data_IF_957342914213
#
_entry.id   IF_957342914213
#
_cell.length_a   1.000
_cell.length_b   1.000
_cell.length_c   1.000
_cell.angle_alpha   90.00
_cell.angle_beta   90.00
_cell.angle_gamma   90.00
#
_symmetry.space_group_name_H-M   'P 1'
#
loop_
_entity.id
_entity.type
_entity.pdbx_description
1 polymer ?
#
# COMPACT_ATOMS: atom_id res chain seq x y z
N UNK A 1 0.23 18.57 2.29
CA UNK A 1 -0.67 17.86 2.23
C UNK A 1 -0.73 16.68 2.97
N UNK A 2 -1.44 15.79 3.00
CA UNK A 2 -1.47 14.92 4.05
C UNK A 2 -1.41 13.17 2.55
N UNK A 3 -0.33 12.44 2.95
CA UNK A 3 -0.08 11.24 1.36
C UNK A 3 0.07 10.05 2.54
N UNK A 4 -0.62 9.50 1.76
CA UNK A 4 -0.53 8.21 2.22
C UNK A 4 0.09 7.06 1.12
N UNK A 5 1.10 5.87 1.62
CA UNK A 5 1.60 4.93 0.59
C UNK A 5 1.27 3.96 1.26
N UNK A 6 -0.21 3.14 0.14
CA UNK A 6 -0.19 1.68 0.36
C UNK A 6 -0.19 0.57 -0.28
N UNK A 7 -0.39 -0.56 0.11
CA UNK A 7 0.10 -2.03 -0.86
C UNK A 7 1.64 -1.90 -1.12
N UNK A 8 2.27 -1.52 -0.53
CA UNK A 8 4.05 -1.65 -0.15
C UNK A 8 4.64 -2.64 0.30
N UNK A 9 5.49 -3.13 0.28
CA UNK A 9 6.42 -3.97 1.58
C UNK A 9 6.36 -2.96 2.50
N UNK A 10 6.75 -1.97 2.63
CA UNK A 10 7.20 -1.11 3.63
C UNK A 10 8.64 -0.15 3.85
N UNK A 11 9.16 0.37 3.98
CA UNK A 11 9.98 1.37 4.17
C UNK A 11 11.33 1.28 5.18
N UNK A 12 12.70 1.49 5.03
CA UNK A 12 13.53 1.66 4.20
C UNK A 12 13.26 0.26 3.03
N UNK A 13 13.56 0.23 2.12
CA UNK A 13 13.63 -0.62 0.71
C UNK A 13 14.21 -2.35 0.87
N UNK A 14 13.25 -3.23 1.12
CA UNK A 14 13.82 -5.04 1.92
C UNK A 14 13.60 -5.65 0.44
N UNK A 15 12.43 -5.40 -0.23
CA UNK A 15 11.89 -6.00 -1.09
C UNK A 15 12.08 -6.24 -2.61
N UNK A 16 11.54 -4.82 -3.39
CA UNK A 16 11.87 -4.56 -4.91
C UNK A 16 11.34 -3.74 -4.87
N UNK A 17 10.91 -2.90 -6.45
CA UNK A 17 10.90 -2.15 -7.51
C UNK A 17 9.93 -1.01 -6.55
N UNK A 18 9.05 -1.52 -5.89
CA UNK A 18 7.67 -0.45 -5.29
C UNK A 18 8.13 0.39 -4.15
N UNK A 19 8.84 -0.66 -3.28
CA UNK A 19 9.35 -0.17 -2.41
C UNK A 19 10.65 1.40 -2.39
N UNK A 20 11.39 0.79 -3.06
CA UNK A 20 12.49 1.57 -3.77
C UNK A 20 11.61 2.38 -4.39
N UNK A 21 11.31 2.80 -4.92
CA UNK A 21 10.23 3.39 -5.34
C UNK A 21 9.31 4.56 -4.19
N UNK A 22 8.37 3.88 -3.46
CA UNK A 22 7.66 4.40 -2.16
C UNK A 22 8.75 5.05 -1.64
N UNK A 23 10.57 4.53 -0.90
CA UNK A 23 10.76 5.20 -0.26
C UNK A 23 11.37 6.67 -0.69
N UNK A 24 12.07 6.72 -1.85
CA UNK A 24 12.51 7.77 -2.75
C UNK A 24 11.11 8.60 -2.80
N UNK A 25 10.31 8.42 -2.89
CA UNK A 25 9.21 9.31 -3.67
C UNK A 25 8.68 10.26 -1.84
N UNK A 26 8.15 9.22 -1.47
CA UNK A 26 8.02 9.65 0.24
C UNK A 26 9.28 10.14 1.10
N UNK A 27 10.35 10.17 1.08
CA UNK A 27 11.19 11.33 1.49
C UNK A 27 11.93 12.57 0.58
N UNK A 28 11.34 12.45 -0.57
CA UNK A 28 11.04 13.43 -1.49
C UNK A 28 10.15 14.39 -1.41
N UNK A 29 8.92 13.91 -0.88
CA UNK A 29 7.78 14.27 -0.81
C UNK A 29 7.39 15.25 0.65
N UNK A 30 8.29 14.55 1.79
CA UNK A 30 8.77 15.17 3.27
C UNK A 30 9.66 16.33 3.28
N UNK A 31 10.80 16.32 2.35
CA UNK A 31 11.56 17.28 2.17
C UNK A 31 10.68 18.33 1.39
N UNK A 32 9.53 18.63 0.87
CA UNK A 32 9.17 19.58 0.38
C UNK A 32 7.93 20.00 0.97
N UNK A 33 7.83 19.64 2.28
CA UNK A 33 7.05 20.11 3.39
C UNK A 33 5.64 19.58 3.36
N UNK A 34 5.32 18.42 2.56
CA UNK A 34 3.78 16.96 2.53
C UNK A 34 4.22 16.13 4.13
N UNK A 35 3.47 15.96 5.04
CA UNK A 35 3.14 14.79 5.56
C UNK A 35 2.92 14.07 4.85
N UNK A 36 3.87 12.74 5.05
CA UNK A 36 3.69 11.65 4.70
C UNK A 36 3.79 9.94 5.17
N UNK A 37 2.88 9.10 4.94
CA UNK A 37 3.09 8.26 5.88
C UNK A 37 2.92 7.06 5.29
N UNK A 38 3.99 5.80 4.75
CA UNK A 38 3.94 4.82 4.15
C UNK A 38 3.27 3.69 5.31
N UNK A 39 2.89 2.76 4.84
CA UNK A 39 2.11 1.57 5.52
C UNK A 39 2.98 0.48 5.12
N UNK A 40 3.64 -0.33 6.57
CA UNK A 40 3.96 -1.62 6.76
C UNK A 40 3.83 -2.46 6.94
N UNK A 41 4.06 -3.48 6.79
CA UNK A 41 3.69 -4.95 6.96
C UNK A 41 4.29 -5.17 8.26
N UNK A 42 3.62 -5.80 9.24
CA UNK A 42 4.13 -6.13 10.36
C UNK A 42 6.16 -6.84 10.65
N UNK A 43 5.69 -7.69 9.81
CA UNK A 43 6.98 -8.61 9.66
C UNK A 43 8.29 -8.00 8.70
N UNK A 44 8.04 -6.30 8.42
CA UNK A 44 9.07 -5.81 7.75
C UNK A 44 10.28 -5.91 9.04
N UNK A 45 11.59 -5.66 8.83
CA UNK A 45 12.58 -5.73 9.55
C UNK A 45 12.81 -4.20 10.22
N UNK A 46 12.51 -3.05 9.93
CA UNK A 46 12.70 -1.81 10.28
C UNK A 46 11.18 -2.13 10.99
N UNK A 47 11.54 -1.63 12.37
CA UNK A 47 10.74 -1.38 13.31
C UNK A 47 9.88 -0.26 13.91
N UNK A 48 10.82 0.98 13.65
CA UNK A 48 10.62 2.41 14.40
C UNK A 48 9.51 2.51 13.35
N UNK A 49 8.43 3.74 13.86
CA UNK A 49 7.55 4.73 13.46
C UNK A 49 7.92 5.90 12.64
N UNK A 50 8.92 6.18 12.68
CA UNK A 50 9.57 6.78 11.47
C UNK A 50 11.10 6.74 10.71
N UNK A 51 10.93 7.00 9.15
CA UNK A 51 12.09 6.91 8.60
C UNK A 51 12.29 8.27 7.67
N UNK A 52 13.10 8.76 7.89
CA UNK A 52 14.08 10.36 7.27
C UNK A 52 12.48 11.21 7.38
N UNK A 53 12.17 11.30 7.92
CA UNK A 53 10.21 12.09 8.59
C UNK A 53 8.93 11.90 8.13
N UNK A 54 9.66 10.19 7.21
CA UNK A 54 8.28 9.47 7.06
C UNK A 54 7.86 8.87 7.91
N UNK A 55 6.41 9.19 8.09
CA UNK A 55 5.68 8.14 9.18
C UNK A 55 5.17 7.14 8.73
N UNK A 56 5.68 5.89 9.75
CA UNK A 56 5.51 4.52 9.19
C UNK A 56 4.63 3.92 10.09
N UNK A 57 3.28 3.56 9.73
CA UNK A 57 2.29 2.25 9.96
C UNK A 57 2.00 1.11 10.09
N UNK A 58 2.82 0.34 11.15
CA UNK A 58 2.73 -1.22 10.71
C UNK A 58 1.47 -1.42 11.00
N UNK A 59 0.73 -2.45 10.00
CA UNK A 59 -0.14 -3.20 9.80
C UNK A 59 0.19 -4.80 9.93
N UNK A 60 -0.75 -5.52 11.00
CA UNK A 60 -1.21 -6.88 10.68
C UNK A 60 -0.73 -7.30 9.36
N UNK A 61 -0.20 -8.75 8.86
CA UNK A 61 0.12 -9.45 7.86
C UNK A 61 0.38 -10.61 8.15
N UNK A 62 -0.63 -11.62 7.37
CA UNK A 62 -0.55 -12.96 7.74
C UNK A 62 -0.14 -13.57 6.72
N UNK A 63 0.67 -13.31 6.25
CA UNK A 63 1.62 -13.47 4.58
C UNK A 63 2.43 -14.77 5.00
N UNK A 64 3.44 -14.64 6.57
CA UNK A 64 4.17 -15.31 6.84
C UNK A 64 3.67 -16.62 7.28
N UNK A 65 2.27 -16.80 7.85
CA UNK A 65 1.55 -18.41 7.95
C UNK A 65 0.63 -18.43 7.04
N UNK A 66 0.37 -18.14 6.09
CA UNK A 66 -1.36 -18.13 5.44
C UNK A 66 -1.13 -18.05 4.00
N UNK A 67 0.59 -18.03 3.84
CA UNK A 67 1.27 -18.26 2.31
C UNK A 67 0.98 -16.95 1.29
N UNK A 68 2.18 -16.29 0.80
CA UNK A 68 2.75 -15.48 0.17
C UNK A 68 1.20 -14.31 -0.48
N UNK A 69 0.15 -15.06 -1.43
CA UNK A 69 -0.79 -13.93 -2.12
C UNK A 69 -1.42 -14.14 -1.16
N UNK A 70 -2.12 -14.47 -0.73
CA UNK A 70 -3.32 -14.56 0.22
C UNK A 70 -2.98 -13.37 1.40
N UNK A 71 -1.79 -14.00 2.63
CA UNK A 71 -1.68 -12.66 3.29
C UNK A 71 -1.24 -11.33 2.83
N UNK A 72 -0.69 -11.16 1.27
CA UNK A 72 -0.34 -10.08 0.71
C UNK A 72 -2.07 -9.55 0.47
N UNK A 73 -2.78 -9.58 0.02
CA UNK A 73 -4.30 -9.65 -0.33
C UNK A 73 -4.58 -8.88 1.10
N UNK A 74 -4.77 -10.04 2.22
CA UNK A 74 -4.96 -9.36 3.20
C UNK A 74 -4.37 -7.67 4.07
N UNK A 75 -3.28 -8.21 3.75
CA UNK A 75 -2.42 -7.00 4.38
C UNK A 75 -2.83 -5.84 3.51
N UNK A 76 -2.75 -5.86 2.01
CA UNK A 76 -2.82 -4.32 1.27
C UNK A 76 -4.78 -4.21 1.52
N UNK A 77 -5.59 -5.46 1.79
CA UNK A 77 -7.04 -4.85 1.98
C UNK A 77 -6.90 -3.70 3.21
N UNK A 78 -6.20 -4.13 4.55
CA UNK A 78 -6.32 -3.53 5.67
C UNK A 78 -5.59 -2.76 6.01
N UNK A 79 -4.94 -2.23 4.85
CA UNK A 79 -3.81 -1.08 4.76
C UNK A 79 -4.59 0.04 4.21
N UNK A 80 -5.02 -0.37 3.37
CA UNK A 80 -6.21 0.52 2.74
C UNK A 80 -7.22 0.93 3.07
N UNK A 81 -7.92 0.13 3.94
CA UNK A 81 -9.52 0.40 4.76
C UNK A 81 -9.04 1.33 5.86
N UNK A 82 -7.39 0.57 6.45
CA UNK A 82 -7.28 1.76 7.40
C UNK A 82 -6.81 3.40 7.10
N UNK A 83 -6.49 3.57 6.23
CA UNK A 83 -5.75 4.67 5.62
C UNK A 83 -7.48 5.50 4.74
N UNK A 84 -8.19 4.69 4.44
CA UNK A 84 -9.50 5.29 4.21
C UNK A 84 -10.71 5.87 5.17
N UNK A 85 -10.72 5.23 6.29
CA UNK A 85 -10.93 5.39 7.52
C UNK A 85 -10.66 6.00 8.50
N UNK A 86 -9.56 5.79 8.69
CA UNK A 86 -8.85 6.63 10.15
C UNK A 86 -8.10 7.15 10.01
N UNK A 87 -7.39 7.93 8.77
CA UNK A 87 -6.88 8.98 8.58
C UNK A 87 -7.63 10.09 7.77
N UNK A 88 -7.09 11.16 7.64
CA UNK A 88 -7.92 12.72 6.73
C UNK A 88 -6.45 12.88 5.90
N UNK A 89 -6.34 11.62 5.10
CA UNK A 89 -5.21 11.66 3.76
C UNK A 89 -6.01 13.06 3.20
N UNK A 90 -5.09 13.14 2.03
CA UNK A 90 -5.64 14.02 1.06
C UNK A 90 -5.24 13.43 -0.30
N UNK A 91 -4.06 12.43 -0.62
CA UNK A 91 -3.70 11.80 -1.34
C UNK A 91 -3.78 10.39 -0.62
N UNK A 92 -4.00 9.19 -1.38
CA UNK A 92 -3.87 7.77 -1.01
C UNK A 92 -3.37 7.29 -2.39
N UNK A 93 -2.17 6.73 -2.45
CA UNK A 93 -1.35 6.22 -3.29
C UNK A 93 -1.24 5.09 -3.17
N UNK A 94 -1.87 4.08 -4.06
CA UNK A 94 -1.95 2.57 -3.67
C UNK A 94 -0.99 1.75 -4.87
N UNK A 95 -0.11 0.94 -4.33
CA UNK A 95 1.13 0.21 -5.35
C UNK A 95 0.44 -0.72 -5.68
N UNK A 96 0.19 -1.25 -6.93
CA UNK A 96 -0.98 -2.08 -7.50
C UNK A 96 -2.52 -2.35 -7.65
N UNK A 97 -2.95 -2.90 -7.81
CA UNK A 97 -4.58 -2.94 -7.94
C UNK A 97 -5.29 -4.36 -7.16
N UNK A 98 -4.80 -5.06 -7.30
CA UNK A 98 -5.12 -6.16 -6.40
C UNK A 98 -6.51 -6.51 -5.48
N UNK A 99 -6.03 -5.23 -4.68
CA UNK A 99 -7.08 -5.14 -3.29
C UNK A 99 -7.99 -3.78 -3.62
N UNK A 100 -7.85 -3.47 -4.67
CA UNK A 100 -9.15 -2.11 -5.02
C UNK A 100 -10.33 -2.34 -5.12
N UNK A 101 -10.25 -3.43 -5.98
CA UNK A 101 -11.49 -3.79 -6.42
C UNK A 101 -12.75 -4.60 -5.56
N UNK A 102 -12.34 -5.06 -3.96
CA UNK A 102 -12.73 -5.90 -2.82
C UNK A 102 -13.25 -3.95 -2.17
N UNK A 103 -12.18 -3.22 -2.32
CA UNK A 103 -12.25 -2.32 -1.45
C UNK A 103 -13.41 -1.23 -1.99
N UNK A 104 -13.72 -1.00 -3.11
CA UNK A 104 -14.56 -0.58 -4.30
C UNK A 104 -16.01 -1.15 -4.01
N UNK A 105 -15.96 -2.45 -4.01
CA UNK A 105 -17.39 -3.01 -3.39
C UNK A 105 -17.83 -3.53 -2.24
N UNK A 106 -16.94 -3.13 -0.98
CA UNK A 106 -17.10 -3.21 0.29
C UNK A 106 -17.49 -2.18 1.19
N UNK A 107 -16.44 -0.81 0.65
CA UNK A 107 -16.51 0.39 1.34
C UNK A 107 -17.28 1.70 0.87
N UNK A 108 -17.41 1.19 -0.31
CA UNK A 108 -18.08 2.34 -1.10
C UNK A 108 -17.46 3.82 -0.99
N UNK A 109 -16.07 3.27 -1.94
CA UNK A 109 -15.09 4.72 -1.39
C UNK A 109 -15.43 5.75 -1.73
N UNK A 110 -16.08 5.95 -2.57
CA UNK A 110 -16.97 7.62 -3.34
C UNK A 110 -17.55 7.93 -1.92
N UNK A 111 -17.98 7.10 -0.66
CA UNK A 111 -18.52 7.98 -0.03
C UNK A 111 -18.05 8.31 1.83
N UNK A 112 -17.03 6.77 1.48
CA UNK A 112 -16.15 6.91 3.09
C UNK A 112 -15.04 8.10 3.22
N UNK A 113 -14.77 8.26 1.84
CA UNK A 113 -13.19 9.21 2.00
C UNK A 113 -13.20 10.64 1.07
N UNK A 114 -13.24 11.58 1.54
CA UNK A 114 -12.46 12.66 0.71
C UNK A 114 -11.51 12.33 -0.25
N UNK A 115 -10.71 11.79 -0.02
CA UNK A 115 -8.91 12.09 -0.13
C UNK A 115 -9.16 11.09 -1.99
N UNK A 116 -7.92 11.79 -2.34
CA UNK A 116 -7.88 11.30 -3.77
C UNK A 116 -7.29 9.87 -4.03
N UNK A 117 -8.07 8.90 -4.93
CA UNK A 117 -7.13 7.29 -4.33
C UNK A 117 -6.69 7.39 -5.86
N UNK A 118 -5.45 7.33 -5.67
CA UNK A 118 -4.31 7.41 -7.02
C UNK A 118 -3.68 5.59 -6.90
N UNK A 119 -4.20 5.19 -7.98
CA UNK A 119 -3.60 3.63 -8.30
C UNK A 119 -2.36 3.43 -9.42
N UNK A 120 -1.78 2.95 -8.92
CA UNK A 120 -0.27 2.21 -9.95
C UNK A 120 -0.83 0.98 -10.48
N UNK A 121 -0.77 0.92 -11.46
CA UNK A 121 -0.89 0.17 -12.46
C UNK A 121 -0.28 -1.03 -12.96
N UNK A 122 0.37 -1.61 -11.89
CA UNK A 122 2.17 -2.31 -12.82
C UNK A 122 1.73 -3.31 -13.66
N UNK A 123 1.30 -2.96 -14.74
CA UNK A 123 0.86 -3.36 -16.10
C UNK A 123 -0.23 -4.58 -15.82
N UNK A 124 0.03 -5.35 -16.97
CA UNK A 124 -1.27 -5.93 -17.10
C UNK A 124 -0.95 -7.24 -16.45
N UNK A 125 -1.53 -7.53 -15.08
CA UNK A 125 -1.18 -8.69 -14.23
C UNK A 125 -1.98 -9.86 -14.87
N UNK A 126 -2.89 -9.91 -15.28
CA UNK A 126 -3.07 -10.79 -15.92
C UNK A 126 -2.82 -11.54 -17.21
N UNK A 127 -1.63 -10.90 -18.06
CA UNK A 127 -0.99 -11.12 -18.92
C UNK A 127 0.77 -11.71 -18.07
N UNK A 128 0.97 -11.76 -17.04
CA UNK A 128 1.90 -12.47 -16.52
C UNK A 128 2.18 -13.61 -16.78
N UNK A 129 3.14 -14.56 -16.77
CA UNK A 129 3.52 -15.13 -17.05
C UNK A 129 3.29 -16.42 -15.58
N UNK A 130 3.73 -15.74 -14.73
CA UNK A 130 3.66 -16.19 -13.21
C UNK A 130 1.65 -16.68 -13.05
N UNK A 131 1.25 -16.21 -13.27
CA UNK A 131 -0.25 -16.71 -13.26
C UNK A 131 -0.84 -17.82 -14.20
N UNK A 132 -1.87 -18.71 -13.33
CA UNK A 132 -2.27 -20.23 -13.90
C UNK A 132 -3.38 -19.54 -14.98
N UNK A 133 -3.71 -20.78 -16.36
CA UNK A 133 -4.44 -20.23 -17.05
C UNK A 133 -5.90 -19.76 -16.91
N UNK A 134 -6.18 -20.27 -15.70
CA UNK A 134 -7.58 -20.27 -14.80
C UNK A 134 -7.89 -18.51 -14.92
N UNK A 135 -6.54 -18.10 -14.34
CA UNK A 135 -6.34 -16.46 -13.67
C UNK A 135 -6.36 -15.72 -15.23
N UNK A 136 -5.89 -15.79 -16.09
CA UNK A 136 -5.89 -15.11 -17.12
C UNK A 136 -6.99 -14.87 -17.93
N UNK A 137 -8.39 -15.91 -17.66
CA UNK A 137 -9.54 -15.67 -18.69
C UNK A 137 -10.36 -14.32 -17.62
#
# INVERSE_FOLDING_TARGET
MKIAFVSVRGIPNNYGGFEQFAEYISVGLVKRGHEVTVYSPSYHPYKDDEYKGVKIKHIYSPETWMGGSIGSFFYDFMSLKDALKRENFDIIYEAGYTSIIPAFIWFDVKNVTKSIVVTNMDGLEYKRTKFNKLVRK
#
